data_IF_213303801166
#
_entry.id   IF_213303801166
#
_cell.length_a   1.000
_cell.length_b   1.000
_cell.length_c   1.000
_cell.angle_alpha   90.00
_cell.angle_beta   90.00
_cell.angle_gamma   90.00
#
_symmetry.space_group_name_H-M   'P 1'
#
loop_
_entity.id
_entity.type
_entity.pdbx_description
1 polymer ?
#
# COMPACT_ATOMS: atom_id res chain seq x y z
N UNK A 1 -5.73 9.65 12.34
CA UNK A 1 -7.06 8.63 11.85
C UNK A 1 -8.10 7.82 12.76
N UNK A 2 -9.26 8.31 12.53
CA UNK A 2 -10.73 8.35 13.47
C UNK A 2 -11.13 6.76 13.24
N UNK A 3 -11.87 6.07 13.89
CA UNK A 3 -12.74 4.85 13.31
C UNK A 3 -13.79 5.04 12.53
N UNK A 4 -14.25 6.61 13.39
CA UNK A 4 -15.69 7.12 12.21
C UNK A 4 -14.78 7.19 10.99
N UNK A 5 -14.11 7.24 10.57
CA UNK A 5 -13.01 7.72 8.96
C UNK A 5 -12.48 5.94 8.31
N UNK A 6 -12.57 5.63 9.04
CA UNK A 6 -12.57 4.21 8.75
C UNK A 6 -13.77 3.79 8.45
N UNK A 7 -14.93 3.77 9.20
CA UNK A 7 -15.49 3.31 8.78
C UNK A 7 -16.35 4.03 7.80
N UNK A 8 -16.67 4.85 7.21
CA UNK A 8 -17.24 5.77 6.61
C UNK A 8 -16.10 5.66 4.92
N UNK A 9 -14.98 5.11 5.30
CA UNK A 9 -14.59 4.51 4.17
C UNK A 9 -14.78 2.96 3.53
N UNK A 10 -14.80 2.21 4.65
CA UNK A 10 -15.45 1.01 4.72
C UNK A 10 -16.85 1.05 3.30
N UNK A 11 -18.00 1.99 4.10
CA UNK A 11 -19.47 2.17 3.44
C UNK A 11 -19.18 2.92 1.95
N UNK A 12 -18.16 3.29 1.82
CA UNK A 12 -18.01 4.21 1.04
C UNK A 12 -17.77 2.77 -0.26
N UNK A 13 -16.81 2.28 0.25
CA UNK A 13 -16.30 0.97 -0.88
C UNK A 13 -17.39 -0.11 -0.96
N UNK A 14 -18.37 -0.10 -0.34
CA UNK A 14 -19.74 -1.10 -0.32
C UNK A 14 -20.55 -0.35 -1.40
N UNK A 15 -21.05 0.45 -0.96
CA UNK A 15 -21.56 1.18 -2.19
C UNK A 15 -21.28 1.44 -3.46
N UNK A 16 -20.11 1.74 -3.75
CA UNK A 16 -19.23 0.98 -4.98
C UNK A 16 -19.14 -0.12 -5.51
N UNK A 17 -19.27 -1.29 -4.97
CA UNK A 17 -19.18 -2.61 -5.20
C UNK A 17 -17.47 -2.71 -5.20
N UNK A 18 -16.94 -1.49 -4.20
CA UNK A 18 -15.02 -2.24 -4.46
C UNK A 18 -14.60 -2.89 -3.35
N UNK A 19 -14.11 -4.14 -3.85
CA UNK A 19 -13.20 -4.97 -2.94
C UNK A 19 -11.57 -4.99 -3.63
N UNK A 20 -11.04 -4.99 -2.54
CA UNK A 20 -9.34 -4.77 -2.38
C UNK A 20 -8.49 -5.79 -2.04
N UNK A 21 -7.16 -5.94 -2.52
CA UNK A 21 -6.34 -6.78 -2.19
C UNK A 21 -5.08 -5.85 -1.90
N UNK A 22 -4.52 -6.25 -1.18
CA UNK A 22 -3.10 -4.90 -0.49
C UNK A 22 -1.42 -6.35 -0.81
N UNK A 23 -0.69 -5.56 -1.47
CA UNK A 23 0.70 -5.83 -0.91
C UNK A 23 1.42 -4.56 0.04
N UNK A 24 1.86 -5.27 1.64
CA UNK A 24 2.53 -4.04 2.38
C UNK A 24 4.03 -4.81 2.91
N UNK A 25 4.64 -3.56 2.50
CA UNK A 25 6.04 -3.38 2.78
C UNK A 25 5.99 -2.83 4.32
N UNK A 26 6.19 -1.38 4.06
CA UNK A 26 6.98 -0.09 5.34
C UNK A 26 5.69 -0.19 6.40
N UNK A 27 4.24 -0.35 6.05
CA UNK A 27 2.98 -0.48 6.80
C UNK A 27 3.04 -1.97 7.91
N UNK A 28 3.62 -2.77 6.91
CA UNK A 28 3.57 -4.28 7.99
C UNK A 28 2.35 -5.09 7.85
N UNK A 29 1.36 -4.95 7.13
CA UNK A 29 -0.12 -5.22 7.77
C UNK A 29 -1.38 -3.99 8.52
N UNK A 30 -0.04 -3.19 8.91
CA UNK A 30 -0.81 -1.90 9.22
C UNK A 30 -2.38 -1.30 8.36
N UNK A 31 -2.11 -1.33 7.63
CA UNK A 31 -3.02 -1.20 6.09
C UNK A 31 -4.49 -1.85 6.44
N UNK A 32 -3.94 -3.17 5.92
CA UNK A 32 -4.92 -4.47 6.77
C UNK A 32 -5.75 -4.54 7.82
N UNK A 33 -5.24 -3.47 9.31
CA UNK A 33 -5.28 -3.84 10.09
C UNK A 33 -6.15 -2.76 10.25
N UNK A 34 -5.90 -1.76 9.84
CA UNK A 34 -6.90 -0.64 10.15
C UNK A 34 -8.16 -0.72 9.15
N UNK A 35 -8.05 -1.51 7.96
CA UNK A 35 -9.20 -1.76 7.51
C UNK A 35 -10.52 -2.40 8.17
N UNK A 36 -9.69 -3.45 8.71
CA UNK A 36 -10.02 -4.87 9.37
C UNK A 36 -10.51 -4.02 10.99
N UNK A 37 -10.39 -3.43 11.26
CA UNK A 37 -10.94 -2.61 12.65
C UNK A 37 -12.27 -2.01 13.11
N UNK A 38 -12.79 -2.24 11.92
CA UNK A 38 -14.45 -1.78 11.84
C UNK A 38 -15.03 -2.82 11.16
N UNK A 39 -16.05 -2.40 11.04
CA UNK A 39 -17.76 -2.82 10.43
C UNK A 39 -17.54 -2.88 8.31
N UNK A 40 -17.89 -3.42 8.27
CA UNK A 40 -18.01 -3.51 7.05
C UNK A 40 -16.40 -4.24 6.25
N UNK A 41 -15.37 -4.10 6.79
CA UNK A 41 -14.48 -4.66 6.50
C UNK A 41 -14.37 -6.27 5.61
N UNK A 42 -15.39 -7.11 6.04
CA UNK A 42 -15.14 -8.22 5.03
C UNK A 42 -15.89 -8.28 3.51
N UNK A 43 -16.62 -7.16 3.18
CA UNK A 43 -16.97 -7.15 2.24
C UNK A 43 -16.15 -6.08 1.41
N UNK A 44 -15.05 -5.36 1.74
CA UNK A 44 -13.75 -4.43 1.33
C UNK A 44 -12.88 -5.03 1.25
N UNK A 45 -11.96 -5.60 2.17
CA UNK A 45 -10.98 -6.21 2.10
C UNK A 45 -10.76 -7.76 2.06
N UNK A 46 -10.45 -7.96 0.97
CA UNK A 46 -10.30 -9.51 0.44
C UNK A 46 -8.66 -10.37 1.48
N UNK A 47 -7.81 -8.93 1.37
CA UNK A 47 -7.01 -9.89 2.23
C UNK A 47 -5.56 -9.11 2.19
N UNK A 48 -4.22 -9.64 2.42
CA UNK A 48 -3.15 -8.63 2.50
C UNK A 48 -2.42 -9.72 2.28
N UNK A 49 -0.83 -9.05 1.74
CA UNK A 49 0.27 -9.65 2.23
C UNK A 49 1.82 -8.79 2.73
N UNK A 50 2.06 -9.17 3.40
CA UNK A 50 3.13 -8.29 4.28
C UNK A 50 4.28 -8.93 3.08
N UNK A 51 5.00 -8.37 2.29
CA UNK A 51 6.43 -8.62 1.67
C UNK A 51 7.21 -7.32 2.03
N UNK A 52 7.92 -7.80 3.47
CA UNK A 52 8.48 -6.93 3.68
C UNK A 52 10.18 -6.86 3.28
N UNK A 53 10.47 -8.37 3.11
CA UNK A 53 12.07 -8.56 2.16
C UNK A 53 12.10 -8.41 0.71
N UNK A 54 13.59 -7.97 0.00
CA UNK A 54 12.74 -8.10 -1.07
C UNK A 54 12.71 -9.18 -2.09
N UNK A 55 13.21 -10.02 -1.41
CA UNK A 55 13.12 -11.83 -1.66
C UNK A 55 11.56 -12.46 -1.73
N UNK A 56 10.65 -11.50 -0.53
CA UNK A 56 9.64 -12.29 -0.98
C UNK A 56 8.51 -11.30 -1.61
N UNK A 57 9.17 -10.23 -2.16
CA UNK A 57 7.88 -9.40 -3.07
C UNK A 57 8.68 -10.12 -4.78
N UNK A 58 9.67 -11.15 -4.88
CA UNK A 58 10.13 -11.55 -5.96
C UNK A 58 9.01 -12.77 -5.73
N UNK A 59 8.83 -13.62 -4.48
CA UNK A 59 8.25 -15.28 -4.81
C UNK A 59 7.14 -14.75 -4.22
N UNK A 60 6.62 -14.34 -3.54
CA UNK A 60 5.00 -14.03 -3.71
C UNK A 60 4.11 -12.97 -4.77
N UNK A 61 4.50 -12.21 -4.53
CA UNK A 61 4.34 -10.93 -6.18
C UNK A 61 4.94 -11.06 -7.21
N UNK A 62 5.80 -12.19 -7.40
CA UNK A 62 6.66 -11.87 -8.65
C UNK A 62 7.35 -11.09 -9.57
N UNK A 63 7.47 -10.01 -8.48
CA UNK A 63 8.59 -8.49 -8.48
C UNK A 63 9.93 -9.44 -9.38
N UNK A 64 10.17 -8.62 -10.61
CA UNK A 64 11.39 -9.03 -11.80
C UNK A 64 12.75 -8.21 -10.57
N UNK A 65 13.78 -9.44 -9.71
CA UNK A 65 14.73 -9.26 -9.25
C UNK A 65 15.52 -8.10 -9.95
N UNK A 66 15.62 -8.14 -11.34
CA UNK A 66 16.07 -6.38 -12.52
C UNK A 66 16.16 -5.38 -11.48
N UNK A 67 14.34 -5.24 -11.58
CA UNK A 67 14.03 -3.80 -11.07
C UNK A 67 14.27 -3.31 -9.62
N UNK A 68 14.30 -4.45 -9.08
CA UNK A 68 14.83 -3.98 -7.31
C UNK A 68 16.25 -3.83 -7.28
N UNK A 69 16.95 -4.63 -8.40
CA UNK A 69 18.97 -4.31 -8.65
C UNK A 69 18.86 -2.73 -8.80
N UNK A 70 17.83 -2.29 -9.92
CA UNK A 70 17.90 -0.85 -10.44
C UNK A 70 17.41 0.13 -9.93
N UNK A 71 16.63 0.09 -8.89
CA UNK A 71 15.54 0.86 -8.53
C UNK A 71 15.80 1.22 -7.05
N UNK A 72 16.02 -0.35 -6.54
CA UNK A 72 15.93 -0.61 -4.69
C UNK A 72 14.20 -1.64 -4.34
N UNK A 73 13.99 -1.84 -3.49
CA UNK A 73 12.97 -1.90 -3.04
C UNK A 73 11.89 -0.96 -2.75
N UNK A 74 12.80 -0.16 -2.41
CA UNK A 74 11.76 1.47 -1.82
C UNK A 74 11.68 2.10 -3.36
N UNK A 75 11.53 2.03 -4.04
CA UNK A 75 10.78 2.56 -5.18
C UNK A 75 9.73 2.59 -6.24
N UNK A 76 9.35 3.68 -7.30
CA UNK A 76 7.54 3.36 -7.86
C UNK A 76 7.57 2.44 -8.37
N UNK A 77 8.77 1.62 -9.21
CA UNK A 77 9.30 0.52 -10.27
C UNK A 77 8.64 -0.87 -9.47
N UNK A 78 9.37 -0.98 -8.27
CA UNK A 78 8.91 -2.48 -6.85
C UNK A 78 7.96 -2.32 -6.86
N UNK A 79 7.45 -0.84 -6.52
CA UNK A 79 5.83 -0.54 -6.17
C UNK A 79 4.72 -1.38 -7.00
N UNK A 80 4.87 -0.81 -8.24
CA UNK A 80 3.91 -1.29 -9.54
C UNK A 80 4.25 -2.43 -10.11
N UNK A 81 5.17 -2.96 -9.79
CA UNK A 81 5.40 -5.38 -10.21
C UNK A 81 5.07 -5.44 -8.89
N UNK A 82 4.61 -5.08 -7.62
CA UNK A 82 3.67 -5.61 -6.27
C UNK A 82 2.49 -5.50 -6.58
N UNK A 83 2.11 -4.52 -7.38
CA UNK A 83 0.48 -3.98 -7.57
C UNK A 83 0.39 -5.35 -8.54
N UNK A 84 0.87 -4.86 -9.67
CA UNK A 84 0.83 -6.12 -11.02
C UNK A 84 0.46 -7.85 -10.16
N UNK A 85 1.57 -7.94 -9.62
CA UNK A 85 1.51 -9.38 -8.58
C UNK A 85 0.33 -9.18 -8.05
N UNK A 86 0.12 -8.80 -7.34
CA UNK A 86 -1.50 -9.29 -6.56
C UNK A 86 -2.54 -9.37 -7.77
N UNK A 87 -2.58 -8.65 -9.10
CA UNK A 87 -3.69 -9.12 -10.57
C UNK A 87 -3.79 -10.05 -10.76
N UNK A 88 -2.52 -10.70 -10.62
CA UNK A 88 -2.10 -12.20 -11.09
C UNK A 88 -2.50 -13.16 -9.94
N UNK A 89 -2.16 -12.74 -8.62
CA UNK A 89 -2.48 -13.34 -7.70
C UNK A 89 -4.15 -13.69 -7.14
N UNK A 90 -4.79 -12.41 -6.85
CA UNK A 90 -5.88 -12.61 -7.41
C UNK A 90 -6.87 -11.56 -8.26
N UNK A 91 -7.47 -12.09 -9.20
CA UNK A 91 -8.12 -11.53 -10.24
C UNK A 91 -9.33 -11.00 -9.82
N UNK A 92 -9.51 -11.34 -8.62
CA UNK A 92 -11.41 -11.17 -8.44
C UNK A 92 -11.47 -10.01 -7.83
N UNK A 93 -10.83 -8.71 -7.79
CA UNK A 93 -11.18 -7.44 -6.77
C UNK A 93 -10.45 -6.62 -7.86
N UNK A 94 -11.66 -4.98 -7.45
CA UNK A 94 -11.74 -4.54 -8.15
C UNK A 94 -10.38 -3.26 -7.79
N UNK A 95 -9.73 -3.14 -6.79
CA UNK A 95 -8.81 -2.71 -6.41
C UNK A 95 -7.20 -2.83 -6.15
N UNK A 96 -6.32 -2.94 -6.29
CA UNK A 96 -4.95 -3.62 -6.13
C UNK A 96 -4.00 -2.46 -5.27
N UNK A 97 -3.49 -2.80 -4.51
CA UNK A 97 -2.38 -1.58 -3.61
C UNK A 97 -1.44 -1.99 -3.25
N UNK A 98 -0.54 -1.46 -3.14
CA UNK A 98 1.03 -1.70 -2.81
C UNK A 98 1.33 -0.48 -2.62
N UNK A 99 2.11 -0.31 -1.26
CA UNK A 99 3.31 0.14 0.10
C UNK A 99 4.28 -0.47 -0.26
N UNK A 100 5.68 0.68 -0.46
CA UNK A 100 6.69 0.33 -0.12
C UNK A 100 7.52 1.75 0.49
N UNK A 101 8.26 1.64 1.34
CA UNK A 101 9.17 3.04 1.57
C UNK A 101 10.18 3.23 2.91
N UNK A 102 10.50 3.96 3.08
CA UNK A 102 11.53 4.28 4.44
C UNK A 102 10.80 4.88 5.29
N UNK A 103 11.01 4.10 6.91
CA UNK A 103 9.99 4.78 7.89
C UNK A 103 10.78 4.99 8.70
N UNK A 104 12.27 4.88 8.32
CA UNK A 104 13.70 4.90 10.00
C UNK A 104 14.85 4.80 8.94
N UNK A 105 16.08 5.41 9.54
CA UNK A 105 17.26 5.03 9.21
C UNK A 105 17.57 3.53 9.06
N UNK A 106 17.99 2.94 7.69
CA UNK A 106 18.46 1.49 7.93
C UNK A 106 19.34 1.37 8.97
N UNK A 107 19.11 -0.15 9.94
CA UNK A 107 20.60 -0.36 10.68
C UNK A 107 21.05 -1.69 9.60
N UNK A 108 22.49 -1.39 9.84
CA UNK A 108 23.46 -2.81 9.18
C UNK A 108 23.70 -2.50 7.55
N UNK A 109 23.94 -3.18 6.81
CA UNK A 109 24.81 -3.03 5.50
C UNK A 109 23.32 -2.76 4.79
N UNK A 110 22.22 -2.92 4.69
CA UNK A 110 20.97 -2.50 3.43
C UNK A 110 21.70 -0.62 3.46
N UNK A 111 22.17 0.04 2.45
CA UNK A 111 22.42 1.56 2.28
C UNK A 111 20.71 1.32 1.36
N UNK A 112 20.08 2.84 1.62
CA UNK A 112 19.35 3.47 1.17
C UNK A 112 19.19 5.05 0.75
N UNK A 113 19.38 5.63 -0.35
CA UNK A 113 19.42 6.49 -0.99
C UNK A 113 18.27 7.54 -0.70
N UNK A 114 17.49 6.97 0.05
CA UNK A 114 16.16 7.68 0.21
C UNK A 114 15.78 7.91 1.23
N UNK A 115 15.29 9.35 1.68
CA UNK A 115 14.77 10.18 3.00
C UNK A 115 13.63 8.98 3.82
N UNK A 116 14.50 9.02 5.15
CA UNK A 116 12.92 8.96 6.11
C UNK A 116 12.19 9.86 5.60
N UNK A 117 10.72 8.86 5.70
CA UNK A 117 9.49 9.21 5.07
C UNK A 117 8.92 8.79 3.58
N UNK A 118 10.04 8.91 2.76
CA UNK A 118 9.92 8.74 1.53
C UNK A 118 9.22 7.52 1.27
N UNK A 119 8.01 7.34 0.83
CA UNK A 119 6.78 6.15 0.53
C UNK A 119 6.37 6.33 -1.28
N UNK A 120 6.18 5.34 -1.19
CA UNK A 120 5.39 4.66 -2.52
C UNK A 120 4.59 4.13 -2.50
N UNK A 121 3.34 4.07 -3.37
CA UNK A 121 1.90 3.49 -2.98
C UNK A 121 1.54 3.85 -4.94
N UNK A 122 1.47 2.54 -5.48
CA UNK A 122 0.83 1.88 -6.11
C UNK A 122 -0.98 1.75 -6.29
N UNK A 123 -1.58 2.19 -6.38
CA UNK A 123 -3.13 1.82 -6.86
C UNK A 123 -3.27 1.10 -8.06
N UNK A 124 -3.68 -0.07 -8.71
CA UNK A 124 -3.94 -0.95 -9.80
C UNK A 124 -5.56 -0.28 -10.25
N UNK A 125 -6.14 0.30 -10.88
CA UNK A 125 -7.74 0.04 -10.48
C UNK A 125 -8.11 0.34 -12.08
N UNK A 126 -9.02 -0.13 -12.58
CA UNK A 126 -10.24 0.16 -13.71
C UNK A 126 -8.76 -0.26 -14.64
N UNK A 127 -7.77 -1.23 -14.74
CA UNK A 127 -6.92 -1.13 -15.69
C UNK A 127 -6.00 -0.61 -16.03
N UNK A 128 -5.90 0.84 -14.72
CA UNK A 128 -4.98 1.94 -15.28
C UNK A 128 -3.84 1.78 -13.84
N UNK A 129 -2.52 1.98 -13.83
CA UNK A 129 -1.87 2.05 -12.47
C UNK A 129 -1.87 3.57 -12.66
N UNK A 130 -1.80 3.55 -10.91
CA UNK A 130 -2.06 5.32 -10.48
C UNK A 130 -1.03 5.02 -9.33
N UNK A 131 -0.22 6.22 -9.66
CA UNK A 131 1.32 5.96 -8.86
C UNK A 131 1.73 7.34 -8.26
N UNK A 132 1.63 7.07 -6.95
CA UNK A 132 1.79 7.89 -5.75
C UNK A 132 3.68 8.21 -5.02
N UNK A 133 4.82 9.33 -5.45
CA UNK A 133 5.82 9.00 -4.74
C UNK A 133 5.65 10.17 -3.72
N UNK A 134 5.73 9.91 -2.16
CA UNK A 134 5.62 11.34 -1.64
C UNK A 134 6.17 11.11 -0.34
N UNK A 135 7.42 11.80 0.14
CA UNK A 135 7.51 11.89 1.61
C UNK A 135 7.13 12.72 2.33
N UNK A 136 6.70 11.90 3.43
CA UNK A 136 5.67 11.64 4.29
C UNK A 136 6.20 12.13 5.80
N UNK A 137 5.88 13.43 6.37
CA UNK A 137 6.11 13.79 7.49
C UNK A 137 5.39 13.74 8.76
N UNK A 138 5.39 13.54 9.86
CA UNK A 138 5.01 13.77 10.78
C UNK A 138 5.46 14.09 12.39
N UNK A 139 4.41 14.52 13.59
CA UNK A 139 4.85 14.94 14.12
C UNK A 139 6.77 15.20 14.96
N UNK A 140 6.73 14.10 15.45
CA UNK A 140 8.32 13.76 15.68
C UNK A 140 9.07 12.78 14.89
N UNK A 141 8.43 12.42 13.85
CA UNK A 141 8.73 11.38 12.62
C UNK A 141 9.41 10.38 13.08
N UNK A 142 8.90 9.66 14.28
CA UNK A 142 9.10 8.43 14.40
C UNK A 142 8.32 7.31 13.15
N UNK A 143 9.07 6.28 13.34
CA UNK A 143 9.23 5.53 12.50
C UNK A 143 7.05 4.56 12.45
N UNK A 144 6.54 4.56 13.52
CA UNK A 144 5.18 4.22 13.82
C UNK A 144 3.91 5.39 13.00
N UNK A 145 4.64 6.71 13.08
CA UNK A 145 3.79 7.84 12.69
C UNK A 145 3.87 8.30 11.43
N UNK A 146 4.52 7.55 10.75
CA UNK A 146 4.98 7.98 9.28
C UNK A 146 4.22 6.55 8.69
N UNK A 147 4.62 5.50 9.12
CA UNK A 147 3.25 4.17 8.78
C UNK A 147 2.32 4.71 8.84
N UNK A 148 1.35 5.37 9.96
CA UNK A 148 0.17 5.39 10.21
C UNK A 148 -0.58 6.40 9.06
N UNK A 149 0.49 7.83 8.83
CA UNK A 149 -0.01 8.57 7.91
C UNK A 149 0.53 7.96 6.60
N UNK A 150 1.08 6.54 6.12
CA UNK A 150 1.21 5.98 4.82
C UNK A 150 -0.36 5.65 4.86
N UNK A 151 -0.82 4.76 5.90
CA UNK A 151 -2.34 4.03 6.06
C UNK A 151 -3.27 5.62 5.39
N UNK A 152 -3.39 6.32 5.96
CA UNK A 152 -4.29 7.61 5.89
C UNK A 152 -4.03 8.23 4.18
N UNK A 153 -2.81 8.25 4.02
CA UNK A 153 -2.57 8.56 2.58
C UNK A 153 -3.25 8.13 1.73
N UNK A 154 -2.89 5.98 1.69
CA UNK A 154 -3.71 5.08 0.97
C UNK A 154 -4.75 5.26 0.79
N UNK A 155 -5.63 5.51 1.95
CA UNK A 155 -7.11 5.74 2.53
C UNK A 155 -8.00 6.76 1.60
N UNK A 156 -7.02 7.97 1.89
CA UNK A 156 -7.48 9.10 1.06
C UNK A 156 -7.37 8.98 -0.51
N UNK A 157 -6.37 8.29 -1.40
CA UNK A 157 -6.01 8.59 -2.62
C UNK A 157 -7.20 7.06 -3.21
N UNK A 158 -7.42 6.10 -2.53
CA UNK A 158 -8.41 5.24 -2.91
C UNK A 158 -9.65 6.36 -3.05
N UNK A 159 -10.31 6.94 -2.00
CA UNK A 159 -11.78 7.29 -1.76
C UNK A 159 -11.82 8.56 -3.05
N UNK A 160 -10.52 8.97 -3.38
CA UNK A 160 -10.78 10.13 -4.14
C UNK A 160 -10.31 9.40 -5.63
N UNK A 161 -10.09 8.29 -5.84
CA UNK A 161 -9.60 7.86 -7.19
C UNK A 161 -11.08 6.68 -7.75
N UNK A 162 -11.88 6.52 -6.82
CA UNK A 162 -13.00 5.40 -6.83
C UNK A 162 -13.94 6.14 -6.46
N UNK A 163 -14.21 8.21 -6.33
CA UNK A 163 -15.61 8.73 -6.59
C UNK A 163 -16.46 8.95 -7.63
N UNK A 164 -15.62 8.80 -8.90
CA UNK A 164 -16.00 8.81 -10.40
C UNK A 164 -16.83 7.42 -10.27
N UNK A 165 -17.03 6.26 -9.86
CA UNK A 165 -17.70 5.06 -9.95
C UNK A 165 -19.35 5.11 -10.15
N UNK A 166 -19.63 6.28 -9.45
CA UNK A 166 -21.42 6.33 -10.06
C UNK A 166 -21.81 6.53 -11.74
#
# INVERSE_FOLDING_TARGET
MTEHFVADFNDQMIKRGIRMVCAESVTAGLLASTIGSVQGASEVLIGSIVTYSRNLKTAVLDVDPRVIDQHTAESQQTTNEMAYGLTRLYPGAEVFVAVTGVASEPVGPYEIDKEVGQVYLSIYYKNTMHEHGEILRAGNNTRNEIRERAVELILEKILVLTADAL
#
